data_IF_060131130572
#
_entry.id   IF_060131130572
#
_cell.length_a   1.000
_cell.length_b   1.000
_cell.length_c   1.000
_cell.angle_alpha   90.00
_cell.angle_beta   90.00
_cell.angle_gamma   90.00
#
_symmetry.space_group_name_H-M   'P 1'
#
loop_
_entity.id
_entity.type
_entity.pdbx_description
1 polymer ?
#
# COMPACT_ATOMS: atom_id res chain seq x y z
N UNK A 1 28.03 -5.45 21.25
CA UNK A 1 26.38 -6.89 21.91
C UNK A 1 26.10 -6.88 19.96
N UNK A 2 26.31 -8.28 19.37
CA UNK A 2 25.74 -8.32 18.05
C UNK A 2 24.22 -8.61 18.17
N UNK A 3 23.03 -8.09 17.51
CA UNK A 3 22.01 -8.40 17.43
C UNK A 3 21.74 -8.94 15.73
N UNK A 4 22.25 -9.06 14.94
CA UNK A 4 22.34 -9.38 13.54
C UNK A 4 21.17 -11.01 13.91
N UNK A 5 20.25 -11.23 12.86
CA UNK A 5 19.37 -12.04 13.22
C UNK A 5 19.33 -12.82 11.91
N UNK A 6 18.43 -13.97 11.62
CA UNK A 6 18.11 -14.55 10.26
C UNK A 6 16.50 -14.80 10.37
N UNK A 7 15.74 -14.46 10.01
CA UNK A 7 14.17 -14.69 9.49
C UNK A 7 13.82 -15.21 8.51
N UNK A 8 12.59 -15.63 8.50
CA UNK A 8 12.51 -16.73 7.26
C UNK A 8 13.21 -16.78 5.78
N UNK A 9 14.69 -16.50 6.12
CA UNK A 9 15.63 -16.29 4.99
C UNK A 9 16.45 -15.27 4.58
N UNK A 10 15.91 -14.22 5.61
CA UNK A 10 16.06 -12.52 5.32
C UNK A 10 17.09 -12.58 6.15
N UNK A 11 18.16 -12.07 6.18
CA UNK A 11 19.46 -11.52 7.04
C UNK A 11 19.05 -10.14 7.54
N UNK A 12 18.81 -9.99 8.70
CA UNK A 12 18.51 -8.80 9.69
C UNK A 12 19.46 -7.86 10.32
N UNK A 13 20.08 -6.84 10.16
CA UNK A 13 20.74 -6.18 11.49
C UNK A 13 20.66 -6.15 12.85
N UNK A 14 19.25 -6.58 13.05
CA UNK A 14 18.85 -6.52 14.46
C UNK A 14 17.16 -6.70 13.93
N UNK A 15 16.67 -7.75 15.30
CA UNK A 15 15.20 -8.20 15.26
C UNK A 15 14.08 -6.71 15.37
N UNK A 16 14.67 -5.95 15.42
CA UNK A 16 13.19 -5.11 15.32
C UNK A 16 12.37 -4.62 13.82
N UNK A 17 11.31 -5.29 14.23
CA UNK A 17 10.50 -4.85 12.62
C UNK A 17 9.67 -3.83 12.92
N UNK A 18 9.73 -2.75 12.11
CA UNK A 18 8.23 -2.06 12.42
C UNK A 18 7.19 -2.57 11.93
N UNK A 19 5.95 -2.56 12.43
CA UNK A 19 4.45 -2.79 12.27
C UNK A 19 3.49 -2.03 11.46
N UNK A 20 2.90 -2.45 10.49
CA UNK A 20 1.93 -1.67 9.74
C UNK A 20 1.68 -0.72 10.23
N UNK A 21 1.54 0.77 9.92
CA UNK A 21 1.64 1.82 10.87
C UNK A 21 1.21 2.93 9.80
N UNK A 22 0.90 4.22 10.12
CA UNK A 22 1.12 5.54 9.14
C UNK A 22 2.31 5.87 8.78
N UNK A 23 3.62 5.67 9.54
CA UNK A 23 4.96 5.24 8.83
C UNK A 23 5.54 4.54 8.00
N UNK A 24 4.92 3.72 7.80
CA UNK A 24 5.17 2.41 6.56
C UNK A 24 3.81 2.41 5.53
N UNK A 25 2.66 3.78 5.47
CA UNK A 25 2.22 4.05 4.08
C UNK A 25 3.25 4.77 2.64
N UNK A 26 4.13 5.46 3.50
CA UNK A 26 4.77 6.09 2.64
C UNK A 26 6.19 6.03 2.60
N UNK A 27 7.06 6.07 1.33
CA UNK A 27 8.30 6.40 1.26
C UNK A 27 9.68 7.08 2.13
N UNK A 28 8.92 7.80 2.34
CA UNK A 28 9.53 8.95 3.61
C UNK A 28 9.40 8.89 4.72
N UNK A 29 8.06 8.42 4.84
CA UNK A 29 8.33 6.91 6.38
C UNK A 29 8.93 6.10 6.76
N UNK A 30 9.01 5.31 5.73
CA UNK A 30 9.99 4.10 5.55
C UNK A 30 11.29 4.49 5.79
N UNK A 31 12.01 5.43 5.17
CA UNK A 31 13.17 5.65 4.93
C UNK A 31 13.62 6.33 6.33
N UNK A 32 12.32 7.41 7.18
CA UNK A 32 12.91 7.13 8.40
C UNK A 32 12.46 6.29 9.58
N UNK A 33 12.20 5.12 9.38
CA UNK A 33 12.18 3.85 10.60
C UNK A 33 13.45 3.57 9.90
N UNK A 34 13.99 3.34 8.89
CA UNK A 34 15.45 2.49 8.56
C UNK A 34 16.40 3.66 9.11
N UNK A 35 16.51 4.50 9.07
CA UNK A 35 17.16 5.93 9.29
C UNK A 35 17.39 5.57 11.04
N UNK A 36 16.25 5.19 11.75
CA UNK A 36 16.29 4.91 13.13
C UNK A 36 16.36 3.56 13.74
N UNK A 37 17.09 3.15 12.48
CA UNK A 37 17.69 1.43 12.54
C UNK A 37 16.85 0.28 12.71
N UNK A 38 15.53 0.23 12.62
CA UNK A 38 14.73 -0.84 12.15
C UNK A 38 15.95 -1.76 11.32
N UNK A 39 15.22 -3.58 11.49
CA UNK A 39 15.92 -4.07 10.92
C UNK A 39 14.88 -4.71 9.44
N UNK A 40 13.72 -4.87 9.38
CA UNK A 40 12.96 -4.40 8.58
C UNK A 40 11.31 -4.01 8.96
N UNK A 41 10.75 -3.86 7.80
CA UNK A 41 9.13 -2.89 8.01
C UNK A 41 8.08 -3.66 7.14
N UNK A 42 7.32 -3.63 7.51
CA UNK A 42 5.94 -4.54 7.29
C UNK A 42 5.11 -3.57 6.97
N UNK A 43 4.34 -3.37 5.36
CA UNK A 43 3.50 -2.46 4.88
C UNK A 43 2.04 -2.46 5.35
N UNK A 44 1.34 -1.39 5.41
CA UNK A 44 0.20 -1.28 5.47
C UNK A 44 -0.91 -2.94 4.65
N UNK A 45 -1.47 -3.88 5.06
CA UNK A 45 -2.21 -4.86 4.47
C UNK A 45 -3.29 -4.59 3.55
N UNK A 46 -3.38 -4.74 2.22
CA UNK A 46 -4.58 -5.12 1.38
C UNK A 46 -5.24 -5.91 1.49
N UNK A 47 -6.52 -5.98 1.64
CA UNK A 47 -7.56 -6.47 2.03
C UNK A 47 -8.42 -6.18 0.34
N UNK A 48 -8.79 -7.58 0.07
CA UNK A 48 -9.59 -7.48 -0.97
C UNK A 48 -11.05 -6.82 -0.92
N UNK A 49 -11.90 -7.23 0.33
CA UNK A 49 -13.46 -6.50 0.82
C UNK A 49 -12.94 -5.01 0.70
N UNK A 50 -11.38 -4.17 0.81
CA UNK A 50 -11.53 -2.91 1.18
C UNK A 50 -11.42 -2.38 -0.59
N UNK A 51 -11.22 -3.31 -1.02
CA UNK A 51 -10.79 -2.87 -3.11
C UNK A 51 -12.18 -2.98 -3.20
N UNK A 52 -13.18 -3.88 -3.23
CA UNK A 52 -14.01 -4.22 -3.41
C UNK A 52 -15.28 -3.00 -2.86
N UNK A 53 -15.49 -2.32 -1.48
CA UNK A 53 -16.05 -1.74 -1.29
C UNK A 53 -15.69 -0.31 -1.56
N UNK A 54 -14.51 0.36 -1.67
CA UNK A 54 -13.87 1.77 -3.11
C UNK A 54 -14.40 1.27 -4.41
N UNK A 55 -14.48 0.48 -4.70
CA UNK A 55 -15.00 0.19 -6.24
C UNK A 55 -16.17 0.47 -6.40
N UNK A 56 -17.11 -0.52 -5.59
CA UNK A 56 -18.33 0.18 -5.17
C UNK A 56 -18.72 1.39 -5.15
N UNK A 57 -18.31 2.33 -3.89
CA UNK A 57 -18.53 3.79 -3.60
C UNK A 57 -18.22 4.25 -4.94
N UNK A 58 -16.96 3.79 -5.93
CA UNK A 58 -16.48 4.91 -6.47
C UNK A 58 -17.57 4.85 -7.65
N UNK A 59 -18.07 3.83 -7.88
CA UNK A 59 -19.13 3.29 -8.65
C UNK A 59 -20.76 4.30 -8.62
N UNK A 60 -20.92 4.38 -7.48
CA UNK A 60 -22.23 4.67 -6.58
C UNK A 60 -21.98 6.49 -6.72
N UNK A 61 -20.59 6.86 -6.65
CA UNK A 61 -20.45 8.06 -6.98
C UNK A 61 -20.72 8.59 -8.34
N UNK A 62 -20.00 7.51 -9.42
CA UNK A 62 -19.98 8.17 -10.52
C UNK A 62 -21.79 7.94 -11.13
N UNK A 63 -22.45 6.86 -10.53
CA UNK A 63 -23.68 6.79 -10.74
C UNK A 63 -25.06 7.89 -10.36
N UNK A 64 -24.84 9.04 -9.54
CA UNK A 64 -24.77 9.76 -8.59
C UNK A 64 -24.98 10.69 -9.78
N UNK A 65 -26.88 10.58 -10.45
CA UNK A 65 -27.18 11.78 -11.08
C UNK A 65 -27.26 11.56 -12.31
N UNK A 66 -26.75 10.14 -13.03
CA UNK A 66 -26.44 9.37 -14.37
C UNK A 66 -27.88 9.65 -15.16
N UNK A 67 -29.17 9.52 -14.59
CA UNK A 67 -30.57 8.80 -14.68
C UNK A 67 -31.15 10.16 -14.91
N UNK A 68 -30.39 11.73 -14.01
CA UNK A 68 -31.34 13.12 -14.12
C UNK A 68 -31.49 13.48 -15.34
N UNK A 69 -31.15 13.49 -16.52
CA UNK A 69 -31.46 13.69 -17.82
C UNK A 69 -30.66 13.00 -18.52
N UNK A 70 -31.63 12.40 -19.72
CA UNK A 70 -31.21 11.61 -20.98
C UNK A 70 -29.64 11.92 -21.29
N UNK A 71 -29.16 13.30 -21.67
CA UNK A 71 -27.83 13.02 -21.74
C UNK A 71 -26.78 12.54 -20.62
N UNK A 72 -27.17 12.65 -19.13
CA UNK A 72 -26.09 12.29 -18.30
C UNK A 72 -25.95 10.52 -18.49
N UNK A 73 -26.85 10.27 -18.91
CA UNK A 73 -26.66 8.32 -19.90
C UNK A 73 -24.84 8.02 -20.57
N UNK A 74 -24.44 9.44 -21.42
CA UNK A 74 -23.50 9.18 -21.71
C UNK A 74 -22.20 9.94 -21.66
N UNK A 75 -22.17 10.53 -20.91
CA UNK A 75 -21.28 11.83 -20.18
C UNK A 75 -20.33 11.49 -19.27
N UNK A 76 -20.55 10.09 -19.02
CA UNK A 76 -19.56 10.01 -17.74
C UNK A 76 -18.83 8.70 -18.09
N UNK A 77 -17.30 8.52 -17.88
CA UNK A 77 -16.23 7.85 -18.06
C UNK A 77 -16.56 6.63 -17.63
N UNK A 78 -16.21 5.33 -18.24
CA UNK A 78 -16.18 3.96 -17.89
C UNK A 78 -15.48 4.10 -16.54
N UNK A 79 -16.06 3.29 -15.67
CA UNK A 79 -15.40 2.67 -14.48
C UNK A 79 -13.99 1.83 -14.57
N UNK A 80 -13.20 2.43 -14.71
CA UNK A 80 -11.65 2.00 -14.51
C UNK A 80 -11.65 1.21 -13.31
N UNK A 81 -10.74 -0.24 -13.57
CA UNK A 81 -10.16 -1.26 -12.93
C UNK A 81 -9.62 -0.31 -11.62
N UNK A 82 -9.71 -0.70 -10.27
CA UNK A 82 -9.05 -0.38 -8.82
C UNK A 82 -7.88 -0.36 -9.20
N UNK A 83 -7.42 0.87 -8.62
CA UNK A 83 -6.17 1.23 -9.38
C UNK A 83 -5.12 0.44 -8.10
N UNK A 84 -5.86 0.52 -7.00
CA UNK A 84 -5.16 0.40 -5.38
C UNK A 84 -3.99 -0.87 -5.40
N UNK A 85 -4.54 -2.03 -5.90
CA UNK A 85 -2.95 -2.68 -6.28
C UNK A 85 -2.25 -2.54 -6.78
N UNK A 86 -2.36 -1.64 -7.99
CA UNK A 86 -1.19 -1.12 -8.45
C UNK A 86 -0.47 -0.02 -7.76
N UNK A 87 -1.20 1.07 -7.08
CA UNK A 87 -0.46 1.74 -6.08
C UNK A 87 0.61 1.02 -5.27
N UNK A 88 0.03 0.19 -4.90
CA UNK A 88 0.16 -0.93 -3.68
C UNK A 88 1.96 -1.71 -3.97
N UNK A 89 1.35 -2.12 -5.31
CA UNK A 89 2.75 -2.52 -6.14
C UNK A 89 4.05 -1.48 -6.16
N UNK A 90 3.85 -0.35 -6.49
CA UNK A 90 4.26 0.74 -7.09
C UNK A 90 4.67 1.38 -5.56
N UNK A 91 4.44 1.08 -4.23
CA UNK A 91 4.93 1.62 -2.96
C UNK A 91 5.93 0.73 -2.45
N UNK A 92 5.50 -1.13 -2.81
CA UNK A 92 6.84 -1.52 -2.42
C UNK A 92 7.94 -1.54 -3.35
N UNK A 93 8.03 -1.44 -4.69
CA UNK A 93 8.82 -1.43 -5.44
C UNK A 93 10.09 0.32 -5.10
N UNK A 94 9.43 1.36 -4.60
CA UNK A 94 9.91 2.58 -4.51
C UNK A 94 9.72 2.72 -3.35
N UNK A 95 9.39 1.92 -2.19
CA UNK A 95 10.44 1.45 -0.43
C UNK A 95 11.22 0.51 -0.76
N UNK A 96 11.44 -0.65 -1.54
CA UNK A 96 12.31 -1.50 -1.77
C UNK A 96 13.92 -0.74 -2.51
N UNK A 97 13.40 0.43 -3.32
CA UNK A 97 14.25 1.18 -4.00
C UNK A 97 15.15 2.17 -3.17
N UNK A 98 14.36 2.55 -2.06
CA UNK A 98 14.64 4.07 -1.31
C UNK A 98 15.70 3.17 0.02
N UNK A 99 15.32 1.91 0.71
CA UNK A 99 15.86 1.68 1.79
C UNK A 99 16.90 0.08 1.73
N UNK A 100 17.66 -0.16 2.52
CA UNK A 100 18.57 -1.47 1.98
C UNK A 100 17.71 -2.49 3.10
N UNK A 101 17.10 -2.30 4.10
CA UNK A 101 16.55 -3.47 4.70
C UNK A 101 14.96 -3.55 4.26
N UNK A 102 14.62 -4.51 4.77
CA UNK A 102 13.85 -5.74 4.03
C UNK A 102 12.05 -5.19 3.95
N UNK A 103 11.77 -5.34 2.78
CA UNK A 103 10.05 -4.94 3.24
C UNK A 103 9.38 -5.68 2.46
N UNK A 104 8.48 -6.10 3.61
CA UNK A 104 7.21 -7.16 4.09
C UNK A 104 5.97 -6.56 3.39
N UNK A 105 5.55 -6.80 2.35
CA UNK A 105 4.01 -6.73 2.04
C UNK A 105 3.50 -7.82 2.87
N UNK A 106 1.70 -7.21 2.99
CA UNK A 106 1.17 -7.67 3.62
C UNK A 106 -0.22 -7.89 2.98
N UNK A 107 -0.54 -8.61 2.54
CA UNK A 107 -1.47 -9.09 1.97
C UNK A 107 -2.48 -10.11 2.51
#
# INVERSE_FOLDING_TARGET
>A
MDLRTSYLGLELSNPLVASPGPLTRSVTGIRRLAAAGVGAVVLPSLFEEQIQRETERDLDLAEAGSESFGEALSYLPVPVADGRPRQYLSLIERARAAVPIPVIASL
#
